data_IF_118383520314
#
_entry.id   IF_118383520314
#
_cell.length_a   1.000
_cell.length_b   1.000
_cell.length_c   1.000
_cell.angle_alpha   90.00
_cell.angle_beta   90.00
_cell.angle_gamma   90.00
#
_symmetry.space_group_name_H-M   'P 1'
#
loop_
_entity.id
_entity.type
_entity.pdbx_description
1 polymer ?
#
# COMPACT_ATOMS: atom_id res chain seq x y z
N UNK A 1 30.89 17.98 -10.66
CA UNK A 1 31.59 17.33 -10.98
C UNK A 1 32.21 16.66 -9.46
N UNK A 2 31.85 16.16 -8.42
CA UNK A 2 32.59 15.49 -7.33
C UNK A 2 31.73 14.87 -6.93
N UNK A 3 32.33 13.03 -7.15
CA UNK A 3 31.60 11.58 -7.57
C UNK A 3 31.49 11.46 -5.77
N UNK A 4 30.10 10.94 -5.97
CA UNK A 4 30.16 10.27 -4.59
C UNK A 4 29.79 8.87 -4.72
N UNK A 5 30.98 7.80 -4.29
CA UNK A 5 30.83 6.57 -4.14
C UNK A 5 30.03 5.86 -4.24
N UNK A 6 29.81 4.07 -4.91
CA UNK A 6 28.94 3.64 -4.69
C UNK A 6 28.53 2.88 -3.45
N UNK A 7 27.92 2.69 -2.86
CA UNK A 7 27.38 1.00 -2.20
C UNK A 7 28.09 0.83 -0.58
N UNK A 8 27.25 0.82 0.04
CA UNK A 8 27.52 0.46 1.35
C UNK A 8 26.56 -0.40 2.33
N UNK A 9 25.73 -0.82 1.87
CA UNK A 9 24.39 -1.64 2.77
C UNK A 9 24.73 -0.87 4.57
N UNK A 10 23.34 -0.70 4.67
CA UNK A 10 22.86 -0.43 6.11
C UNK A 10 21.70 -0.93 7.10
N UNK A 11 21.19 -1.95 7.85
CA UNK A 11 20.65 -2.52 8.04
C UNK A 11 20.20 -2.72 9.73
N UNK A 12 21.10 -1.93 10.06
CA UNK A 12 21.73 -2.09 11.76
C UNK A 12 20.90 -1.69 13.26
N UNK A 13 19.45 -1.29 13.06
CA UNK A 13 19.15 -0.97 14.23
C UNK A 13 19.43 0.55 14.21
N UNK A 14 19.37 1.75 14.05
CA UNK A 14 20.00 3.09 14.41
C UNK A 14 18.77 3.93 14.68
N UNK A 15 18.32 4.31 15.88
CA UNK A 15 18.34 5.57 16.58
C UNK A 15 19.54 6.09 17.33
N UNK A 16 19.93 7.24 17.01
CA UNK A 16 20.52 7.74 18.36
C UNK A 16 21.11 9.36 17.92
N UNK A 17 21.23 9.99 16.78
CA UNK A 17 21.84 10.72 16.24
C UNK A 17 21.90 10.76 14.65
N UNK A 18 20.97 11.72 14.22
CA UNK A 18 20.44 11.91 12.46
C UNK A 18 21.92 11.59 11.55
N UNK A 19 21.77 10.41 10.63
CA UNK A 19 22.78 10.70 9.58
C UNK A 19 22.51 11.44 8.59
N UNK A 20 23.75 11.30 7.59
CA UNK A 20 23.64 12.01 6.22
C UNK A 20 22.63 12.72 5.59
N UNK A 21 21.41 12.38 5.63
CA UNK A 21 20.42 12.62 5.26
C UNK A 21 19.20 13.76 6.08
N UNK A 22 19.63 14.18 6.88
CA UNK A 22 19.08 14.84 7.87
C UNK A 22 19.34 15.89 7.64
N UNK A 23 20.43 16.78 6.62
CA UNK A 23 20.49 18.45 6.38
C UNK A 23 19.81 18.55 4.50
N UNK A 24 19.34 17.21 4.40
CA UNK A 24 18.98 17.30 2.99
C UNK A 24 17.20 17.97 2.79
N UNK A 25 17.33 19.54 2.38
CA UNK A 25 15.72 20.29 2.36
C UNK A 25 14.61 19.13 1.36
N UNK A 26 15.06 18.25 0.92
CA UNK A 26 14.26 17.37 0.13
C UNK A 26 13.84 15.96 0.39
N UNK A 27 14.21 16.13 1.56
CA UNK A 27 13.29 14.54 2.84
C UNK A 27 11.90 14.94 3.13
N UNK A 28 11.05 14.07 2.72
CA UNK A 28 9.61 14.63 2.87
C UNK A 28 9.08 13.88 3.95
N UNK A 29 9.78 12.91 4.63
CA UNK A 29 9.19 12.19 5.94
C UNK A 29 8.49 11.28 5.35
N UNK A 30 8.21 10.65 4.19
CA UNK A 30 7.86 9.48 3.19
C UNK A 30 8.62 8.40 3.00
N UNK A 31 10.00 8.81 3.23
CA UNK A 31 11.43 7.75 2.64
C UNK A 31 10.88 6.57 3.71
N UNK A 32 10.78 5.81 3.34
CA UNK A 32 10.80 4.29 3.81
C UNK A 32 12.46 4.18 4.88
N UNK A 33 13.06 5.03 4.44
CA UNK A 33 14.69 4.67 5.26
C UNK A 33 14.57 5.14 6.52
N UNK A 34 14.06 6.05 7.15
CA UNK A 34 13.91 6.57 8.47
C UNK A 34 13.71 6.08 9.44
N UNK A 35 14.69 4.87 9.59
CA UNK A 35 15.17 3.83 10.45
C UNK A 35 14.61 3.05 11.61
N UNK A 36 13.09 3.08 11.28
CA UNK A 36 12.00 2.35 11.92
C UNK A 36 11.50 1.08 11.06
N UNK A 37 11.56 0.17 12.17
CA UNK A 37 10.91 -1.35 11.80
C UNK A 37 9.79 -1.26 10.65
N UNK A 38 9.66 0.18 10.40
CA UNK A 38 8.79 0.15 9.51
C UNK A 38 8.48 -0.70 8.11
N UNK A 39 7.33 -1.23 7.42
CA UNK A 39 7.03 -2.08 6.43
C UNK A 39 7.67 -1.08 5.13
N UNK A 40 8.33 -2.44 4.66
CA UNK A 40 8.79 -1.74 2.82
C UNK A 40 7.52 -1.49 2.14
N UNK A 41 6.15 -2.43 2.56
CA UNK A 41 5.18 -2.66 1.45
C UNK A 41 4.02 -2.30 2.32
N UNK A 42 2.90 -1.76 1.97
CA UNK A 42 1.58 -1.37 2.76
C UNK A 42 0.41 -2.17 1.46
N UNK A 43 -0.45 -2.77 2.09
CA UNK A 43 -1.36 -3.24 1.72
C UNK A 43 -2.14 -2.06 0.33
N UNK A 44 -2.66 -2.45 -0.56
CA UNK A 44 -3.58 -1.63 -1.32
C UNK A 44 -4.59 -2.19 -2.18
N UNK A 45 -5.51 -1.81 -2.18
CA UNK A 45 -7.25 -2.69 -2.75
C UNK A 45 -7.34 -1.83 -4.30
N UNK A 46 -7.27 -2.46 -5.23
CA UNK A 46 -7.48 -2.37 -6.92
C UNK A 46 -9.69 -2.07 -6.48
N UNK A 47 -9.90 -0.79 -6.31
CA UNK A 47 -11.62 -0.53 -6.37
C UNK A 47 -12.08 -0.98 -7.56
N UNK A 48 -11.55 -1.16 -9.11
CA UNK A 48 -11.88 -1.71 -10.11
C UNK A 48 -12.51 -3.08 -10.04
N UNK A 49 -11.78 -3.98 -9.34
CA UNK A 49 -11.67 -5.23 -9.64
C UNK A 49 -13.04 -5.51 -8.33
N UNK A 50 -12.33 -5.14 -7.41
CA UNK A 50 -13.19 -5.03 -6.26
C UNK A 50 -14.88 -5.09 -6.09
N UNK A 51 -15.34 -6.22 -5.60
CA UNK A 51 -16.87 -6.26 -5.62
C UNK A 51 -17.54 -5.97 -4.42
N UNK A 52 -17.02 -6.01 -3.14
CA UNK A 52 -17.66 -4.75 -2.19
C UNK A 52 -18.02 -6.06 -0.90
N UNK A 53 -17.33 -7.62 -1.27
CA UNK A 53 -17.57 -8.38 -0.01
C UNK A 53 -17.36 -8.47 1.09
N UNK A 54 -17.05 -6.97 1.47
CA UNK A 54 -16.85 -6.80 3.03
C UNK A 54 -15.84 -8.09 3.61
N UNK A 55 -15.08 -9.15 3.36
CA UNK A 55 -14.49 -9.90 4.02
C UNK A 55 -13.31 -9.57 4.85
N UNK A 56 -12.10 -8.04 4.00
CA UNK A 56 -11.31 -7.83 4.20
C UNK A 56 -11.54 -6.95 5.38
N UNK A 57 -12.70 -6.07 5.29
CA UNK A 57 -13.29 -5.16 6.51
C UNK A 57 -13.31 -5.76 7.82
N UNK A 58 -14.10 -7.42 7.70
CA UNK A 58 -14.40 -7.85 9.30
C UNK A 58 -13.20 -8.45 9.23
N UNK A 59 -12.34 -9.12 8.50
CA UNK A 59 -11.25 -9.95 9.22
C UNK A 59 -9.59 -8.67 9.77
N UNK A 60 -9.38 -7.73 8.97
CA UNK A 60 -8.80 -6.51 9.88
C UNK A 60 -9.23 -5.47 9.30
N UNK A 61 -10.23 -5.16 10.66
CA UNK A 61 -11.62 -3.81 10.59
C UNK A 61 -10.19 -2.68 11.12
N UNK A 62 -9.34 -2.55 11.30
CA UNK A 62 -8.21 -1.39 11.74
C UNK A 62 -7.52 -1.13 10.71
N UNK A 63 -7.48 -1.66 9.42
CA UNK A 63 -6.82 -1.64 8.22
C UNK A 63 -7.32 -1.05 6.89
N UNK A 64 -8.95 -1.86 6.69
CA UNK A 64 -9.51 -2.15 5.65
C UNK A 64 -10.74 -0.90 5.81
N UNK A 65 -11.59 -0.68 5.23
CA UNK A 65 -12.99 -0.04 5.34
C UNK A 65 -13.39 -0.42 4.10
N UNK A 66 -15.00 -0.15 4.16
CA UNK A 66 -15.95 -0.13 3.30
C UNK A 66 -16.13 1.69 2.72
N UNK A 67 -15.73 2.04 1.53
CA UNK A 67 -16.28 3.21 0.68
C UNK A 67 -17.95 3.16 0.48
N UNK A 68 -18.49 4.24 1.14
CA UNK A 68 -20.19 4.73 1.45
C UNK A 68 -20.54 5.16 -0.35
N UNK A 69 -19.99 5.27 -1.15
CA UNK A 69 -20.49 6.00 -2.65
C UNK A 69 -20.58 4.57 -3.56
N UNK A 70 -19.32 3.94 -3.64
CA UNK A 70 -19.20 2.90 -4.60
C UNK A 70 -19.26 1.49 -4.04
N UNK A 71 -19.55 1.33 -2.53
CA UNK A 71 -19.09 -0.01 -2.15
C UNK A 71 -17.86 -0.92 -1.85
N UNK A 72 -16.99 -0.32 -2.10
CA UNK A 72 -15.40 -0.83 -2.55
C UNK A 72 -14.88 -0.69 -1.37
N UNK A 73 -14.14 -1.64 -1.06
CA UNK A 73 -13.06 -1.64 0.05
C UNK A 73 -11.60 -0.58 -0.34
N UNK A 74 -11.41 -0.14 0.91
CA UNK A 74 -10.42 0.89 0.58
C UNK A 74 -9.47 0.56 2.08
N UNK A 75 -8.24 1.25 1.94
CA UNK A 75 -7.28 0.80 2.56
C UNK A 75 -6.99 2.30 3.78
N UNK A 76 -7.18 2.34 5.25
CA UNK A 76 -6.79 3.50 5.53
C UNK A 76 -5.73 3.81 6.60
N UNK A 77 -5.76 2.97 6.79
CA UNK A 77 -4.34 2.57 7.72
C UNK A 77 -3.37 1.46 7.62
N UNK A 78 -2.61 1.32 6.78
CA UNK A 78 -1.72 0.28 6.38
C UNK A 78 -0.77 -0.85 7.24
N UNK A 79 -0.98 0.00 8.54
CA UNK A 79 -0.42 -1.00 9.40
C UNK A 79 -1.41 -0.93 10.97
N UNK A 80 -2.49 -1.08 10.33
CA UNK A 80 -3.62 -1.11 11.13
C UNK A 80 -3.47 -2.51 12.56
N UNK A 81 -3.40 -3.52 11.24
CA UNK A 81 -3.38 -4.44 11.94
C UNK A 81 -2.16 -5.88 11.52
N UNK A 82 -2.25 -6.83 12.60
CA UNK A 82 -1.24 -7.74 12.60
C UNK A 82 -0.70 -7.94 10.82
N UNK A 83 0.28 -8.44 10.44
CA UNK A 83 0.62 -9.03 9.29
C UNK A 83 -0.23 -10.43 8.74
N UNK A 84 -0.32 -10.96 10.12
CA UNK A 84 -1.25 -12.17 9.42
C UNK A 84 -2.38 -12.21 8.92
N UNK A 85 -2.92 -11.11 9.99
CA UNK A 85 -4.52 -10.81 9.69
C UNK A 85 -4.66 -10.13 8.22
N UNK A 86 -3.63 -8.57 8.20
CA UNK A 86 -3.72 -8.17 6.41
C UNK A 86 -3.27 -9.44 5.38
N UNK A 87 -2.77 -10.48 5.93
CA UNK A 87 -2.24 -11.36 4.82
C UNK A 87 -3.37 -12.93 4.61
N UNK A 88 -4.38 -13.05 5.58
CA UNK A 88 -5.53 -13.15 5.43
C UNK A 88 -6.67 -13.41 4.46
N UNK A 89 -6.62 -11.46 5.20
CA UNK A 89 -7.57 -10.85 4.35
C UNK A 89 -7.52 -10.66 2.97
N UNK A 90 -6.01 -10.76 2.32
CA UNK A 90 -5.61 -10.55 0.60
C UNK A 90 -6.11 -12.33 0.43
N UNK A 91 -5.62 -13.48 0.72
CA UNK A 91 -5.55 -14.64 0.74
C UNK A 91 -7.32 -14.97 0.47
N UNK A 92 -8.08 -14.68 1.29
CA UNK A 92 -9.65 -15.06 0.89
C UNK A 92 -10.13 -13.93 0.53
N UNK A 93 -9.70 -13.17 -0.51
CA UNK A 93 -10.23 -12.34 -1.69
C UNK A 93 -10.88 -12.80 -2.86
N UNK A 94 -12.35 -13.06 -3.25
CA UNK A 94 -12.78 -13.52 -3.96
C UNK A 94 -12.44 -13.48 -5.30
N UNK A 95 -11.82 -12.28 -5.40
CA UNK A 95 -11.61 -11.88 -6.56
C UNK A 95 -10.27 -11.28 -6.77
N UNK A 96 -9.51 -11.40 -6.05
CA UNK A 96 -7.80 -11.37 -5.44
C UNK A 96 -7.67 -9.51 -5.73
N UNK A 97 -8.11 -8.92 -5.44
CA UNK A 97 -8.53 -7.16 -5.43
C UNK A 97 -7.53 -6.57 -4.86
N UNK A 98 -6.71 -7.31 -4.14
CA UNK A 98 -5.77 -6.72 -2.57
C UNK A 98 -4.77 -7.49 -2.93
N UNK A 99 -3.00 -5.98 -2.68
CA UNK A 99 -1.82 -6.46 -2.86
C UNK A 99 -1.09 -5.59 -2.22
N UNK A 100 0.11 -6.27 -1.69
CA UNK A 100 1.45 -6.17 -1.37
C UNK A 100 1.67 -4.81 -2.52
N UNK A 101 2.13 -3.75 -2.25
CA UNK A 101 2.27 -2.74 -3.03
C UNK A 101 3.93 -2.04 -2.21
N UNK A 102 4.56 -2.10 -3.09
CA UNK A 102 6.22 -1.07 -2.34
C UNK A 102 5.62 0.44 -2.01
N UNK A 103 5.83 1.30 -0.75
CA UNK A 103 5.59 2.33 -0.51
C UNK A 103 5.85 4.01 -1.72
N UNK A 104 6.87 3.66 -2.25
CA UNK A 104 7.27 4.35 -3.48
C UNK A 104 6.05 4.33 -4.59
N UNK A 105 5.68 3.36 -5.00
CA UNK A 105 4.50 2.49 -5.77
C UNK A 105 2.92 2.98 -5.33
N UNK A 106 2.68 2.83 -4.24
CA UNK A 106 1.75 2.87 -3.14
C UNK A 106 1.16 4.75 -3.86
N UNK A 107 1.66 5.87 -3.57
CA UNK A 107 1.64 6.94 -3.13
C UNK A 107 1.09 7.14 -5.12
N UNK A 108 2.11 6.54 -6.04
CA UNK A 108 1.13 6.82 -7.05
C UNK A 108 -0.14 6.17 -7.88
N UNK A 109 -0.16 4.76 -6.86
CA UNK A 109 -1.54 4.27 -7.22
C UNK A 109 -2.42 5.17 -6.81
N UNK A 110 -2.39 5.39 -5.35
CA UNK A 110 -3.35 6.20 -4.94
C UNK A 110 -3.74 7.58 -5.61
N UNK A 111 -2.64 8.14 -6.17
CA UNK A 111 -2.55 9.48 -7.18
C UNK A 111 -3.82 9.12 -8.66
N UNK A 112 -3.20 8.05 -8.75
CA UNK A 112 -3.93 7.33 -10.21
C UNK A 112 -5.81 7.05 -9.93
N UNK A 113 -6.05 6.29 -8.89
CA UNK A 113 -6.94 5.85 -8.24
C UNK A 113 -8.30 7.14 -8.31
N UNK A 114 -7.54 8.26 -8.01
CA UNK A 114 -8.49 9.39 -7.74
C UNK A 114 -9.18 9.99 -9.47
N UNK A 115 -8.28 9.43 -10.71
CA UNK A 115 -8.93 9.44 -11.60
C UNK A 115 -9.78 8.12 -12.31
N UNK A 116 -9.57 6.78 -11.66
CA UNK A 116 -10.32 5.82 -11.81
C UNK A 116 -12.07 5.82 -12.11
N UNK A 117 -12.30 5.37 -12.94
CA UNK A 117 -14.04 5.40 -13.14
C UNK A 117 -14.72 4.36 -12.36
N UNK A 118 -14.96 4.08 -11.41
CA UNK A 118 -15.55 2.99 -10.21
C UNK A 118 -17.40 2.66 -11.27
N UNK A 119 -17.39 1.42 -11.68
CA UNK A 119 -18.79 1.35 -12.18
C UNK A 119 -19.33 0.97 -11.11
N UNK A 120 -20.72 0.62 -10.97
CA UNK A 120 -21.56 0.62 -10.00
C UNK A 120 -21.82 -0.69 -9.79
N UNK A 121 -22.25 -1.32 -8.44
CA UNK A 121 -22.31 -2.86 -8.44
C UNK A 121 -23.49 -3.27 -8.78
N UNK A 122 -23.44 -4.19 -9.76
CA UNK A 122 -24.77 -4.62 -10.69
C UNK A 122 -24.48 -4.57 -12.56
N UNK A 123 -22.84 -3.78 -12.73
CA UNK A 123 -22.81 -4.17 -13.93
C UNK A 123 -21.54 -5.19 -14.40
N UNK A 124 -20.88 -5.83 -14.56
CA UNK A 124 -19.70 -6.79 -15.06
C UNK A 124 -19.01 -5.50 -14.76
N UNK A 125 -18.00 -5.96 -13.63
CA UNK A 125 -16.63 -5.37 -13.39
C UNK A 125 -15.58 -6.10 -14.49
N UNK A 126 -14.67 -5.31 -15.05
CA UNK A 126 -13.54 -5.78 -16.36
C UNK A 126 -12.35 -5.65 -15.38
N UNK A 127 -12.48 -6.99 -15.11
CA UNK A 127 -11.10 -7.28 -14.47
C UNK A 127 -10.06 -7.30 -15.59
N UNK A 128 -9.72 -6.19 -15.95
CA UNK A 128 -8.35 -5.76 -16.51
C UNK A 128 -6.89 -6.41 -16.12
N UNK A 129 -7.10 -8.01 -16.33
CA UNK A 129 -6.37 -8.62 -16.17
C UNK A 129 -4.83 -8.56 -16.67
N UNK A 130 -4.04 -7.17 -15.83
CA UNK A 130 -2.76 -6.76 -16.01
C UNK A 130 -2.52 -7.56 -14.87
N UNK A 131 -2.11 -9.00 -14.93
CA UNK A 131 -0.67 -9.82 -14.12
C UNK A 131 0.38 -8.68 -14.37
N UNK A 132 0.55 -7.88 -13.51
CA UNK A 132 2.18 -7.31 -13.02
C UNK A 132 2.25 -8.49 -12.11
N UNK A 133 3.17 -9.43 -12.90
CA UNK A 133 3.93 -10.23 -12.04
C UNK A 133 5.28 -9.26 -11.79
N UNK A 134 5.21 -9.12 -10.50
CA UNK A 134 6.05 -8.40 -9.48
C UNK A 134 6.81 -9.44 -8.93
#
# INVERSE_FOLDING_TARGET
MSEIPSNSQGSGLEPELGGILRNNASVSGYEPELGGVLRQKGPYVDETTCIGCKHCAHTAANTFYIEPEHGRARVFNHNGDSEELIQEAIDTCPVDCIHWVDYTKLKQLETERKNQVIRNLGFPQSSTTKKARY
#
